data_IF_404529599150
#
_entry.id   IF_404529599150
#
_cell.length_a   1.000
_cell.length_b   1.000
_cell.length_c   1.000
_cell.angle_alpha   90.00
_cell.angle_beta   90.00
_cell.angle_gamma   90.00
#
_symmetry.space_group_name_H-M   'P 1'
#
loop_
_entity.id
_entity.type
_entity.pdbx_description
1 polymer ?
#
# COMPACT_ATOMS: atom_id res chain seq x y z
N UNK A 1 4.87 -57.49 -29.54
CA UNK A 1 4.63 -56.57 -29.99
C UNK A 1 3.42 -55.53 -28.94
N UNK A 2 4.05 -54.44 -27.99
CA UNK A 2 3.68 -54.15 -27.12
C UNK A 2 4.97 -52.45 -27.00
N UNK A 3 4.36 -51.96 -27.81
CA UNK A 3 5.52 -50.41 -27.79
C UNK A 3 4.36 -49.47 -28.16
N UNK A 4 3.51 -48.76 -27.84
CA UNK A 4 2.40 -47.80 -27.99
C UNK A 4 1.55 -47.04 -27.13
N UNK A 5 2.07 -47.29 -25.62
CA UNK A 5 1.23 -46.89 -24.72
C UNK A 5 2.27 -45.77 -23.99
N UNK A 6 3.68 -45.66 -23.80
CA UNK A 6 4.31 -44.81 -22.90
C UNK A 6 4.77 -43.68 -23.65
N UNK A 7 4.77 -43.58 -24.90
CA UNK A 7 5.20 -42.07 -25.70
C UNK A 7 4.09 -41.04 -25.22
N UNK A 8 2.45 -41.09 -25.61
CA UNK A 8 1.36 -40.35 -25.63
C UNK A 8 1.48 -39.85 -23.89
N UNK A 9 2.07 -40.61 -22.57
CA UNK A 9 1.64 -40.42 -21.53
C UNK A 9 2.25 -39.22 -21.14
N UNK A 10 3.69 -39.34 -21.87
CA UNK A 10 5.18 -38.43 -21.36
C UNK A 10 4.65 -36.89 -22.16
N UNK A 11 4.35 -37.10 -23.32
CA UNK A 11 3.52 -36.05 -23.96
C UNK A 11 2.83 -34.93 -23.57
N UNK A 12 1.54 -35.68 -22.76
CA UNK A 12 0.70 -35.60 -21.91
C UNK A 12 1.03 -34.81 -20.67
N UNK A 13 1.89 -35.40 -19.97
CA UNK A 13 2.68 -34.97 -18.92
C UNK A 13 3.56 -33.72 -18.87
N UNK A 14 4.06 -33.95 -19.75
CA UNK A 14 5.39 -32.64 -20.37
C UNK A 14 4.18 -31.18 -20.81
N UNK A 15 3.20 -31.58 -21.52
CA UNK A 15 1.91 -30.60 -21.83
C UNK A 15 1.06 -30.22 -20.90
N UNK A 16 1.26 -30.87 -19.49
CA UNK A 16 0.76 -30.16 -18.09
C UNK A 16 1.56 -29.44 -17.30
N UNK A 17 2.91 -30.29 -17.44
CA UNK A 17 4.02 -29.40 -16.70
C UNK A 17 3.97 -28.42 -17.57
N UNK A 18 4.39 -28.06 -18.69
CA UNK A 18 4.71 -26.95 -19.62
C UNK A 18 3.61 -25.94 -19.34
N UNK A 19 2.43 -26.18 -19.33
CA UNK A 19 1.57 -25.10 -19.26
C UNK A 19 1.08 -24.67 -17.99
N UNK A 20 1.33 -25.53 -16.46
CA UNK A 20 1.33 -25.45 -15.12
C UNK A 20 2.83 -24.48 -14.86
N UNK A 21 3.91 -24.69 -15.72
CA UNK A 21 5.06 -23.86 -15.16
C UNK A 21 4.79 -22.43 -15.71
N UNK A 22 4.39 -22.32 -17.35
CA UNK A 22 4.11 -21.05 -18.19
C UNK A 22 2.89 -20.57 -17.09
N UNK A 23 1.64 -21.07 -16.39
CA UNK A 23 0.81 -20.14 -15.80
C UNK A 23 1.64 -19.74 -14.52
N UNK A 24 2.73 -20.40 -13.50
CA UNK A 24 2.80 -20.09 -12.26
C UNK A 24 4.14 -18.84 -12.56
N UNK A 25 4.62 -19.07 -13.61
CA UNK A 25 5.51 -17.83 -13.63
C UNK A 25 5.63 -16.64 -13.86
N UNK A 26 4.05 -16.82 -14.96
CA UNK A 26 3.01 -15.37 -15.06
C UNK A 26 2.75 -15.04 -13.93
N UNK A 27 2.31 -15.32 -13.03
CA UNK A 27 1.61 -14.81 -11.90
C UNK A 27 2.64 -14.44 -10.84
N UNK A 28 3.67 -15.07 -10.66
CA UNK A 28 4.82 -14.42 -10.02
C UNK A 28 5.48 -13.23 -10.37
N UNK A 29 5.61 -12.95 -11.89
CA UNK A 29 5.67 -11.90 -12.55
C UNK A 29 5.34 -10.70 -12.08
N UNK A 30 3.40 -10.73 -12.60
CA UNK A 30 1.97 -10.26 -12.04
C UNK A 30 2.78 -9.67 -10.55
N UNK A 31 2.90 -10.53 -9.38
CA UNK A 31 2.74 -10.40 -8.36
C UNK A 31 4.11 -9.65 -7.82
N UNK A 32 4.99 -9.78 -8.33
CA UNK A 32 6.38 -9.00 -8.70
C UNK A 32 6.20 -7.45 -8.95
N UNK A 33 5.74 -7.32 -10.31
CA UNK A 33 5.29 -6.27 -10.93
C UNK A 33 4.20 -5.64 -9.29
N UNK A 34 3.22 -5.91 -9.05
CA UNK A 34 2.18 -5.60 -7.87
C UNK A 34 3.06 -5.09 -6.42
N UNK A 35 4.05 -5.76 -6.34
CA UNK A 35 5.07 -5.55 -4.83
C UNK A 35 5.08 -3.93 -4.98
N UNK A 36 6.25 -4.23 -6.45
CA UNK A 36 7.07 -3.48 -6.88
C UNK A 36 6.28 -2.16 -6.60
N UNK A 37 5.46 -2.04 -7.28
CA UNK A 37 4.15 -0.69 -7.38
C UNK A 37 3.81 -0.71 -6.03
N UNK A 38 3.49 -1.24 -5.11
CA UNK A 38 2.91 -1.07 -3.84
C UNK A 38 4.25 -0.18 -3.33
N UNK A 39 5.02 -0.93 -3.10
CA UNK A 39 6.66 -0.10 -2.31
C UNK A 39 6.88 0.79 -2.92
N UNK A 40 6.59 1.52 -3.99
CA UNK A 40 7.25 2.14 -4.52
C UNK A 40 6.14 3.43 -4.25
N UNK A 41 4.95 2.98 -4.28
CA UNK A 41 3.53 4.14 -3.97
C UNK A 41 3.90 4.02 -2.08
N UNK A 42 3.93 3.29 -1.34
CA UNK A 42 4.67 3.37 -0.02
C UNK A 42 5.91 4.30 0.30
N UNK A 43 6.72 3.99 -0.12
CA UNK A 43 7.36 4.84 -0.27
C UNK A 43 7.74 6.44 -0.57
N UNK A 44 6.80 6.72 -1.63
CA UNK A 44 6.53 7.95 -2.23
C UNK A 44 5.20 8.86 -0.83
N UNK A 45 4.59 7.72 -0.68
CA UNK A 45 3.91 8.68 0.59
C UNK A 45 4.58 8.23 1.90
N UNK A 46 5.67 7.89 2.10
CA UNK A 46 5.69 8.08 3.16
C UNK A 46 7.06 9.05 3.30
N UNK A 47 7.63 9.42 2.22
CA UNK A 47 8.30 11.03 1.84
C UNK A 47 7.64 11.87 2.03
N UNK A 48 6.59 11.98 1.67
CA UNK A 48 5.45 12.62 1.81
C UNK A 48 4.92 13.22 2.94
N UNK A 49 4.84 11.92 3.80
CA UNK A 49 4.02 12.64 5.25
C UNK A 49 5.44 12.91 6.25
N UNK A 50 6.83 11.84 5.81
CA UNK A 50 8.27 12.77 6.35
C UNK A 50 7.91 14.31 5.92
N UNK A 51 7.89 14.66 5.00
CA UNK A 51 7.72 16.29 4.90
C UNK A 51 7.11 17.29 6.01
N UNK A 52 5.53 16.08 5.50
CA UNK A 52 4.20 17.63 6.32
C UNK A 52 4.55 17.27 8.25
N UNK A 53 5.48 16.18 8.66
CA UNK A 53 5.83 16.02 9.70
C UNK A 53 6.91 17.02 10.16
N UNK A 54 7.93 17.12 9.24
CA UNK A 54 9.32 18.03 9.76
C UNK A 54 8.47 19.28 9.56
N UNK A 55 7.13 19.84 8.98
CA UNK A 55 7.39 21.03 8.64
C UNK A 55 7.08 22.13 9.53
N UNK A 56 7.76 23.05 9.88
CA UNK A 56 7.75 23.92 11.32
C UNK A 56 6.51 24.18 11.56
N UNK A 57 5.96 24.44 12.62
CA UNK A 57 5.22 25.09 13.17
C UNK A 57 5.48 26.86 13.45
N UNK A 58 4.77 27.66 12.72
CA UNK A 58 5.05 28.73 12.51
C UNK A 58 3.65 29.78 12.99
N UNK A 59 4.23 30.74 13.85
CA UNK A 59 3.48 31.64 15.17
C UNK A 59 2.59 32.54 13.57
N UNK A 60 1.45 32.31 13.76
CA UNK A 60 0.27 32.95 12.91
C UNK A 60 0.30 34.14 13.46
N UNK A 61 0.08 34.49 14.96
CA UNK A 61 -0.08 35.95 14.75
C UNK A 61 0.98 36.98 14.34
N UNK A 62 2.17 36.67 14.05
CA UNK A 62 3.07 37.74 13.56
C UNK A 62 3.18 37.52 11.97
N UNK A 63 2.19 37.54 11.15
CA UNK A 63 2.32 37.11 9.93
C UNK A 63 1.84 37.59 9.50
N UNK A 64 2.30 38.96 8.11
CA UNK A 64 0.42 39.66 7.28
C UNK A 64 0.10 38.80 6.96
N UNK A 65 -1.20 39.26 6.34
CA UNK A 65 -2.49 38.50 5.66
C UNK A 65 -1.41 38.45 4.04
N UNK A 66 -0.61 38.68 3.21
CA UNK A 66 0.25 37.77 2.54
C UNK A 66 1.06 36.72 2.54
N UNK A 67 1.65 36.64 3.58
CA UNK A 67 2.78 35.33 4.49
C UNK A 67 1.53 34.34 4.86
N UNK A 68 0.48 34.95 5.57
CA UNK A 68 -0.38 34.19 5.64
C UNK A 68 -1.23 33.31 4.65
N UNK A 69 -1.35 34.10 3.34
CA UNK A 69 -1.95 33.38 2.39
C UNK A 69 -1.34 32.64 1.48
N UNK A 70 0.20 32.99 1.42
CA UNK A 70 1.10 32.06 0.75
C UNK A 70 1.45 31.06 1.57
N UNK A 71 1.77 30.86 3.17
CA UNK A 71 1.63 29.40 4.02
C UNK A 71 0.73 28.63 3.79
N UNK A 72 -0.81 29.16 3.55
CA UNK A 72 -2.21 28.39 3.65
C UNK A 72 -2.09 28.03 1.75
N UNK A 73 -1.69 28.44 0.95
CA UNK A 73 -1.36 27.56 -0.52
C UNK A 73 -0.44 26.76 -0.68
N UNK A 74 0.55 26.96 0.23
CA UNK A 74 1.92 25.88 0.28
C UNK A 74 1.12 24.76 1.30
N UNK A 75 0.34 25.10 2.40
CA UNK A 75 -0.51 23.86 3.15
C UNK A 75 -1.19 22.81 1.82
N UNK A 76 -2.16 23.85 1.05
CA UNK A 76 -2.79 23.20 0.28
C UNK A 76 -2.35 22.24 -0.88
N UNK A 77 -1.68 22.70 -1.27
CA UNK A 77 -0.05 22.39 -2.33
C UNK A 77 0.20 20.65 -1.82
N UNK A 78 0.69 20.72 -0.40
CA UNK A 78 1.12 19.12 0.13
C UNK A 78 0.21 18.68 0.68
N UNK A 79 -1.25 18.97 1.12
CA UNK A 79 -2.24 18.09 1.06
C UNK A 79 -2.93 17.57 0.11
N UNK A 80 -3.04 18.20 -0.99
CA UNK A 80 -3.22 17.92 -2.29
C UNK A 80 -2.16 16.93 -2.71
N UNK A 81 -0.81 16.94 -2.41
CA UNK A 81 0.72 16.00 -2.74
C UNK A 81 -0.10 14.62 -1.68
N UNK A 82 -0.09 14.57 -0.35
CA UNK A 82 -0.48 13.76 -0.08
C UNK A 82 -1.90 12.91 -0.26
N UNK A 83 -3.01 13.68 -0.75
CA UNK A 83 -4.15 13.33 -1.40
C UNK A 83 -3.65 12.08 -2.39
N UNK A 84 -2.91 12.55 -3.40
CA UNK A 84 -2.28 11.75 -4.95
C UNK A 84 -1.50 10.89 -4.02
N UNK A 85 -0.79 10.32 -3.26
CA UNK A 85 0.09 9.93 -2.99
C UNK A 85 -0.91 8.68 -2.31
N UNK A 86 -1.47 9.00 -1.62
CA UNK A 86 -2.57 8.15 -0.98
C UNK A 86 -3.14 7.49 -1.83
N UNK A 87 -4.06 8.23 -2.74
CA UNK A 87 -4.38 7.24 -3.59
C UNK A 87 -4.04 6.38 -3.88
N UNK A 88 -2.72 6.91 -4.72
CA UNK A 88 -1.95 6.10 -5.68
C UNK A 88 -1.67 4.68 -4.51
N UNK A 89 -1.44 4.67 -3.28
CA UNK A 89 -1.33 3.76 -2.41
C UNK A 89 -2.59 3.25 -2.23
N UNK A 90 -3.35 3.33 -1.89
CA UNK A 90 -5.00 2.59 -2.01
C UNK A 90 -4.74 1.62 -3.38
N UNK A 91 -4.60 2.07 -4.48
CA UNK A 91 -4.56 1.60 -5.68
C UNK A 91 -3.82 0.46 -5.74
N UNK A 92 -2.73 0.55 -5.71
CA UNK A 92 -1.74 -0.30 -5.56
C UNK A 92 -1.69 -1.55 -4.62
N UNK A 93 -2.58 -1.40 -3.26
CA UNK A 93 -3.03 -2.29 -2.51
C UNK A 93 -3.97 -3.03 -3.05
N UNK A 94 -4.86 -2.65 -3.83
CA UNK A 94 -6.17 -3.00 -4.44
C UNK A 94 -5.56 -4.11 -5.62
N UNK A 95 -4.97 -3.99 -6.25
CA UNK A 95 -4.05 -5.00 -7.36
C UNK A 95 -3.25 -6.13 -6.79
N UNK A 96 -2.92 -6.23 -5.36
CA UNK A 96 -2.67 -7.36 -4.79
C UNK A 96 -3.36 -7.72 -3.83
N UNK A 97 -3.65 -8.97 -4.38
CA UNK A 97 -5.33 -9.80 -3.67
C UNK A 97 -5.16 -10.99 -2.10
N UNK A 98 -3.33 -10.85 -1.58
CA UNK A 98 -3.44 -10.97 -0.52
C UNK A 98 -4.19 -11.03 0.81
N UNK A 99 -4.20 -11.25 1.91
CA UNK A 99 -4.44 -11.46 3.04
C UNK A 99 -3.71 -10.28 4.14
N UNK A 100 -2.77 -10.48 4.29
CA UNK A 100 -2.02 -9.31 5.09
C UNK A 100 -2.11 -7.76 4.34
N UNK A 101 -2.32 -7.86 2.39
CA UNK A 101 -2.38 -6.65 1.87
C UNK A 101 -3.74 -5.87 2.00
N UNK A 102 -4.84 -6.92 2.44
CA UNK A 102 -6.29 -6.56 2.61
C UNK A 102 -6.25 -6.15 4.18
N UNK A 103 -5.61 -6.52 5.12
CA UNK A 103 -5.49 -5.95 6.19
C UNK A 103 -4.63 -4.38 6.42
N UNK A 104 -3.32 -4.80 5.80
CA UNK A 104 -3.03 -3.09 5.98
C UNK A 104 -3.94 -2.07 4.90
N UNK A 105 -4.39 -2.33 3.77
CA UNK A 105 -5.18 -1.65 2.93
C UNK A 105 -6.76 -0.87 4.16
N UNK A 106 -6.97 -1.99 5.04
CA UNK A 106 -8.04 -1.62 6.09
C UNK A 106 -7.45 -0.88 7.29
N UNK A 107 -6.66 -1.09 7.83
CA UNK A 107 -5.51 0.04 8.79
C UNK A 107 -5.31 1.28 8.04
N UNK A 108 -5.14 1.28 6.94
CA UNK A 108 -4.52 2.51 6.49
C UNK A 108 -6.17 3.78 5.74
N UNK A 109 -7.01 2.82 5.70
CA UNK A 109 -8.36 3.73 5.74
C UNK A 109 -8.71 4.04 6.93
N UNK A 110 -8.62 2.73 7.97
CA UNK A 110 -8.92 3.47 9.32
C UNK A 110 -8.40 4.50 9.50
N UNK A 111 -7.07 4.80 9.46
CA UNK A 111 -6.51 6.45 9.82
C UNK A 111 -7.10 7.33 9.68
N UNK A 112 -8.08 7.16 8.33
CA UNK A 112 -8.87 8.93 8.49
C UNK A 112 -10.15 8.59 9.29
N UNK A 113 -10.72 7.68 8.92
CA UNK A 113 -12.03 7.63 10.82
C UNK A 113 -11.53 7.95 11.55
N UNK A 114 -10.54 7.65 12.38
CA UNK A 114 -10.05 8.07 13.51
C UNK A 114 -9.92 9.76 13.40
N UNK A 115 -9.51 10.73 12.50
CA UNK A 115 -9.30 11.41 12.40
C UNK A 115 -10.40 12.59 11.60
N UNK A 116 -11.82 11.63 11.20
CA UNK A 116 -12.47 12.10 10.15
C UNK A 116 -13.45 13.65 10.27
N UNK A 117 -14.11 14.03 11.50
CA UNK A 117 -14.65 15.03 11.77
C UNK A 117 -13.31 16.01 11.19
N UNK A 118 -11.73 16.20 12.19
CA UNK A 118 -11.12 17.13 11.82
C UNK A 118 -10.74 17.21 9.97
N UNK A 119 -10.51 16.22 9.78
CA UNK A 119 -10.42 16.17 8.32
C UNK A 119 -11.40 16.38 7.53
N UNK A 120 -12.75 16.35 7.77
CA UNK A 120 -13.65 17.01 6.89
C UNK A 120 -14.15 18.53 6.81
N UNK A 121 -13.85 18.59 8.49
CA UNK A 121 -13.42 20.53 8.57
C UNK A 121 -12.69 20.78 7.57
N UNK A 122 -11.25 20.15 7.59
CA UNK A 122 -10.34 20.78 6.57
C UNK A 122 -10.49 20.15 5.02
N UNK A 123 -11.98 20.02 4.50
CA UNK A 123 -12.28 19.48 3.36
C UNK A 123 -11.92 18.15 3.08
N UNK A 124 -10.91 17.56 3.72
CA UNK A 124 -11.06 16.25 3.21
C UNK A 124 -12.46 15.18 3.75
N UNK A 125 -12.51 14.42 2.12
CA UNK A 125 -13.62 13.32 2.39
C UNK A 125 -12.75 11.83 1.39
N UNK A 126 -13.09 11.02 2.45
CA UNK A 126 -13.00 9.32 1.86
C UNK A 126 -13.62 8.89 1.46
N UNK A 127 -14.14 8.48 0.06
CA UNK A 127 -15.03 7.42 -0.90
C UNK A 127 -14.94 6.74 -0.17
N UNK A 128 -16.15 5.68 -0.94
CA UNK A 128 -16.39 3.82 -0.41
C UNK A 128 -14.80 3.24 -0.57
N UNK A 129 -14.74 3.72 -1.57
CA UNK A 129 -13.18 2.57 -1.96
C UNK A 129 -12.10 3.11 -1.32
N UNK A 130 -12.29 3.68 -0.61
CA UNK A 130 -11.13 4.58 0.14
C UNK A 130 -9.95 5.34 -0.25
N UNK A 131 -10.22 6.16 -1.14
CA UNK A 131 -9.35 7.27 -1.83
C UNK A 131 -10.05 8.44 -1.21
N UNK A 132 -8.95 9.49 -1.18
CA UNK A 132 -9.97 10.45 -0.94
C UNK A 132 -9.54 11.89 -1.51
N UNK A 133 -10.38 12.61 -1.28
CA UNK A 133 -10.86 14.03 -1.91
C UNK A 133 -10.42 15.27 -1.04
N UNK A 134 -9.71 16.22 -1.50
CA UNK A 134 -9.60 17.20 -1.16
C UNK A 134 -10.79 18.42 -1.81
N UNK A 135 -11.71 19.01 -1.10
CA UNK A 135 -11.95 20.28 -1.31
C UNK A 135 -10.70 21.65 -0.66
N UNK A 136 -9.98 22.28 -2.06
CA UNK A 136 -9.31 23.08 -2.17
C UNK A 136 -9.99 24.63 -0.73
N UNK A 137 -10.71 24.99 -1.44
CA UNK A 137 -11.83 26.25 -1.08
C UNK A 137 -11.86 26.13 0.43
N UNK A 138 -12.50 24.99 1.08
CA UNK A 138 -13.01 24.77 2.15
C UNK A 138 -11.70 24.78 3.21
N UNK A 139 -10.31 24.20 2.27
CA UNK A 139 -9.13 24.10 3.35
C UNK A 139 -8.46 25.31 3.47
N UNK A 140 -8.13 26.28 2.19
CA UNK A 140 -7.94 27.66 2.37
C UNK A 140 -8.91 28.41 3.63
N UNK A 141 -9.87 28.27 3.58
CA UNK A 141 -11.05 28.43 4.56
C UNK A 141 -10.40 28.20 5.75
N UNK A 142 -10.00 27.40 5.85
CA UNK A 142 -9.55 26.61 7.82
C UNK A 142 -8.43 27.28 8.31
N UNK A 143 -8.49 27.35 9.68
CA UNK A 143 -7.69 28.04 10.52
C UNK A 143 -5.91 27.08 10.52
N UNK A 144 -5.24 28.37 10.67
CA UNK A 144 -4.22 27.51 10.35
C UNK A 144 -3.42 26.70 11.52
N UNK A 145 -4.06 26.75 12.44
CA UNK A 145 -3.87 25.84 14.11
C UNK A 145 -4.43 24.80 13.65
N UNK A 146 -5.61 24.35 12.98
CA UNK A 146 -6.45 23.15 12.81
C UNK A 146 -5.42 22.49 11.22
N UNK A 147 -5.10 23.36 10.60
CA UNK A 147 -4.30 23.04 9.28
C UNK A 147 -2.99 21.82 9.98
N UNK A 148 -2.49 22.60 10.49
CA UNK A 148 -1.22 22.20 11.66
C UNK A 148 -1.11 21.15 12.32
N UNK A 149 -2.29 20.91 12.98
CA UNK A 149 -2.95 19.58 13.82
C UNK A 149 -3.16 18.61 13.06
N UNK A 150 -3.67 19.10 12.56
CA UNK A 150 -4.09 17.49 11.52
C UNK A 150 -2.87 17.18 10.55
N UNK A 151 -1.68 18.14 9.97
CA UNK A 151 -1.21 18.22 9.29
C UNK A 151 0.67 17.58 9.24
N UNK A 152 0.94 18.13 10.81
CA UNK A 152 2.19 18.47 11.03
C UNK A 152 2.52 18.01 12.25
N UNK A 153 1.37 17.74 12.97
CA UNK A 153 1.87 16.73 14.78
C UNK A 153 1.83 15.61 14.60
N UNK A 154 2.93 14.87 15.82
CA UNK A 154 2.56 13.47 16.12
C UNK A 154 1.27 13.18 16.71
N UNK A 155 0.97 12.00 16.38
CA UNK A 155 -0.48 11.40 16.42
C UNK A 155 -1.55 12.03 15.50
N UNK A 156 -0.97 12.94 14.61
CA UNK A 156 -2.05 13.23 13.61
C UNK A 156 -2.04 12.39 12.35
N UNK A 157 -3.49 12.43 12.04
CA UNK A 157 -3.93 11.42 10.25
C UNK A 157 -2.18 11.05 9.85
N UNK A 158 -1.94 12.18 9.43
CA UNK A 158 -0.28 12.27 8.90
C UNK A 158 0.20 11.15 9.72
N UNK A 159 0.86 11.14 10.46
CA UNK A 159 1.87 10.35 11.26
C UNK A 159 1.08 8.77 11.57
N UNK A 160 -0.25 8.95 11.30
CA UNK A 160 -0.59 7.55 11.39
C UNK A 160 -0.27 6.94 10.37
N UNK A 161 -0.80 7.36 9.16
CA UNK A 161 -0.32 7.14 7.63
C UNK A 161 1.05 6.58 7.61
N UNK A 162 1.94 7.55 8.52
CA UNK A 162 3.67 7.78 8.57
C UNK A 162 3.57 6.14 9.09
N UNK A 163 2.97 5.72 9.77
CA UNK A 163 3.57 4.40 10.51
C UNK A 163 3.03 3.22 9.55
N UNK A 164 1.95 2.92 9.29
CA UNK A 164 1.41 2.47 8.24
C UNK A 164 1.89 1.73 7.74
N UNK A 165 2.69 2.72 6.57
CA UNK A 165 3.44 3.22 5.46
C UNK A 165 4.63 2.51 5.22
N UNK A 166 5.66 2.33 6.97
CA UNK A 166 6.60 1.41 6.76
C UNK A 166 6.40 0.23 6.87
N UNK A 167 5.04 -0.02 7.57
CA UNK A 167 4.38 -1.24 7.77
C UNK A 167 4.42 -2.10 6.18
N UNK A 168 3.99 -1.63 5.53
CA UNK A 168 3.46 -1.86 4.10
C UNK A 168 4.82 -2.03 3.22
N UNK A 169 5.69 -0.73 3.32
CA UNK A 169 7.28 -1.30 2.62
C UNK A 169 8.10 -2.61 3.43
N UNK A 170 7.97 -3.05 4.74
CA UNK A 170 8.18 -3.84 4.79
C UNK A 170 7.48 -5.39 4.27
N UNK A 171 6.42 -4.98 4.20
CA UNK A 171 5.55 -6.64 3.62
C UNK A 171 6.04 -6.64 2.07
N UNK A 172 6.18 -5.62 1.75
CA UNK A 172 6.40 -5.57 0.13
C UNK A 172 7.84 -6.05 -0.30
N UNK A 173 8.74 -5.55 0.65
CA UNK A 173 10.27 -6.06 0.50
C UNK A 173 10.45 -7.23 1.09
N UNK A 174 9.62 -7.95 2.16
CA UNK A 174 9.71 -9.67 2.34
C UNK A 174 9.19 -10.46 1.16
N UNK A 175 7.77 -9.76 0.77
CA UNK A 175 7.22 -10.64 -0.77
C UNK A 175 8.32 -10.59 -2.01
N UNK A 176 8.58 -9.57 -2.22
CA UNK A 176 9.99 -9.49 -3.25
C UNK A 176 10.95 -10.57 -2.74
N UNK A 177 11.41 -10.20 -1.91
CA UNK A 177 12.82 -11.11 -1.62
C UNK A 177 12.09 -12.67 -1.79
N UNK A 178 11.17 -13.49 -1.67
CA UNK A 178 11.06 -14.50 -2.30
C UNK A 178 10.28 -14.50 -3.33
N UNK A 179 9.15 -13.58 -3.90
CA UNK A 179 9.60 -13.45 -5.46
C UNK A 179 10.69 -13.94 -6.29
N UNK A 180 11.91 -12.92 -6.03
CA UNK A 180 13.26 -13.06 -6.51
C UNK A 180 13.50 -14.52 -6.40
N UNK A 181 13.73 -15.09 -5.14
CA UNK A 181 14.18 -16.38 -5.88
C UNK A 181 13.30 -17.39 -6.02
N UNK A 182 12.27 -17.39 -5.95
CA UNK A 182 11.58 -18.68 -7.04
C UNK A 182 11.77 -18.40 -7.95
N UNK A 183 11.63 -17.11 -8.40
CA UNK A 183 11.87 -16.82 -9.74
C UNK A 183 13.38 -17.25 -10.26
N UNK A 184 14.44 -17.46 -9.76
CA UNK A 184 15.69 -17.91 -9.56
C UNK A 184 15.78 -19.30 -9.29
N UNK A 185 15.17 -20.06 -8.95
CA UNK A 185 14.83 -21.94 -8.09
C UNK A 185 14.33 -22.96 -9.06
N UNK A 186 13.00 -22.18 -9.85
CA UNK A 186 12.48 -22.86 -10.66
C UNK A 186 11.38 -23.43 -10.35
N UNK A 187 11.04 -23.71 -8.99
CA UNK A 187 10.17 -24.63 -8.54
C UNK A 187 9.58 -24.17 -7.36
N UNK A 188 8.78 -23.13 -6.52
CA UNK A 188 7.51 -23.01 -6.14
C UNK A 188 6.22 -22.89 -6.63
N UNK A 189 5.88 -23.79 -6.06
CA UNK A 189 4.59 -23.78 -6.65
C UNK A 189 3.04 -22.74 -5.36
N UNK A 190 3.65 -21.32 -5.96
CA UNK A 190 2.86 -20.54 -5.84
C UNK A 190 0.86 -21.21 -5.38
N UNK A 191 0.18 -21.59 -4.86
CA UNK A 191 -0.93 -21.59 -5.02
C UNK A 191 -1.83 -20.76 -5.62
N UNK A 192 -2.84 -21.21 -5.97
CA UNK A 192 -3.46 -20.51 -7.05
C UNK A 192 -4.44 -19.07 -6.22
N UNK A 193 -4.53 -19.59 -5.24
CA UNK A 193 -5.18 -18.41 -4.49
C UNK A 193 -4.28 -16.73 -3.91
N UNK A 194 -3.19 -16.87 -4.58
CA UNK A 194 -2.09 -15.91 -4.14
C UNK A 194 -1.99 -15.62 -2.46
N UNK A 195 -1.65 -16.97 -1.63
CA UNK A 195 -1.07 -16.89 -0.56
C UNK A 195 -0.30 -16.22 -0.42
N UNK A 196 0.33 -15.15 0.40
CA UNK A 196 1.64 -14.69 0.44
C UNK A 196 2.28 -15.20 1.85
N UNK A 197 3.65 -14.92 2.21
CA UNK A 197 4.49 -15.60 2.95
C UNK A 197 3.77 -15.52 4.50
N UNK A 198 3.21 -14.53 4.70
CA UNK A 198 2.06 -15.07 6.11
C UNK A 198 1.31 -16.02 6.08
N UNK A 199 0.70 -15.98 4.98
CA UNK A 199 0.01 -17.34 4.73
C UNK A 199 0.78 -18.92 4.86
N UNK A 200 1.54 -18.43 3.96
CA UNK A 200 2.48 -20.14 4.25
C UNK A 200 2.79 -20.34 5.66
N UNK A 201 3.61 -19.18 6.16
CA UNK A 201 3.83 -19.25 7.57
C UNK A 201 2.12 -19.89 8.42
N UNK A 202 1.82 -19.52 8.34
CA UNK A 202 0.70 -19.63 9.16
C UNK A 202 -0.09 -21.52 8.42
N UNK A 203 -0.29 -21.61 7.42
CA UNK A 203 -0.28 -22.63 6.71
C UNK A 203 0.34 -23.73 7.59
N UNK A 204 1.90 -23.71 7.56
CA UNK A 204 2.90 -24.68 7.80
C UNK A 204 2.75 -24.90 9.82
N UNK A 205 1.99 -24.20 10.21
CA UNK A 205 1.91 -24.38 11.80
C UNK A 205 0.41 -25.56 11.83
N UNK A 206 -0.28 -25.84 10.96
CA UNK A 206 -1.35 -27.06 11.32
C UNK A 206 -0.68 -28.23 11.42
N UNK A 207 0.72 -28.42 10.75
CA UNK A 207 1.34 -29.69 10.53
C UNK A 207 1.93 -31.00 11.87
N UNK A 208 2.12 -30.11 13.03
CA UNK A 208 2.39 -30.10 14.28
C UNK A 208 2.18 -31.10 15.73
N UNK A 209 0.42 -30.97 14.96
CA UNK A 209 -0.59 -31.72 16.04
C UNK A 209 -0.72 -33.28 16.08
N UNK A 210 0.16 -33.98 15.41
CA UNK A 210 -0.39 -35.53 15.74
C UNK A 210 0.94 -36.05 15.78
N UNK A 211 1.42 -36.36 17.07
CA UNK A 211 2.23 -37.20 17.54
C UNK A 211 1.79 -37.78 18.95
#
# INVERSE_FOLDING_TARGET
MNGSSDSGKSAMLDAIINKNTKSTSKADIKSKENYTAMKKAAESLQERTKKLLAWQEKEWSSMTEEELAQYKEEAASQAAGLVSEYNTMIKSMTEESGQVNKIYLSQLMSCFKGAKSNLEDLGFTQKEDGTLSLDKEKFMAAEPDKIQKALCTSGSFVDDINKKTANIIANAETNLAVLNKSLYAGSYTYNQYGSDIFDMLTSGSKYNDKS
#
